data_IF_725626048723
#
_entry.id   IF_725626048723
#
_cell.length_a   1.000
_cell.length_b   1.000
_cell.length_c   1.000
_cell.angle_alpha   90.00
_cell.angle_beta   90.00
_cell.angle_gamma   90.00
#
_symmetry.space_group_name_H-M   'P 1'
#
loop_
_entity.id
_entity.type
_entity.pdbx_description
1 polymer ?
#
# COMPACT_ATOMS: atom_id res chain seq x y z
N UNK A 1 10.73 8.22 -18.99
CA UNK A 1 11.23 7.90 -17.69
C UNK A 1 10.48 6.31 -17.44
N UNK A 2 11.76 5.82 -16.99
CA UNK A 2 11.72 3.99 -16.65
C UNK A 2 12.16 4.05 -14.80
N UNK A 3 10.71 3.66 -14.09
CA UNK A 3 11.11 3.18 -12.79
C UNK A 3 11.50 2.36 -12.42
N UNK A 4 12.27 1.88 -11.79
CA UNK A 4 13.20 0.80 -11.28
C UNK A 4 12.45 0.50 -9.97
N UNK A 5 11.13 -0.43 -9.58
CA UNK A 5 11.08 -0.60 -8.22
C UNK A 5 11.75 -1.78 -7.81
N UNK A 6 11.50 -2.26 -6.46
CA UNK A 6 12.14 -3.40 -5.68
C UNK A 6 11.18 -4.11 -5.71
N UNK A 7 11.26 -5.42 -4.37
CA UNK A 7 10.56 -6.22 -4.53
C UNK A 7 9.41 -5.66 -3.30
N UNK A 8 9.55 -4.87 -2.10
CA UNK A 8 8.84 -4.40 -1.38
C UNK A 8 7.99 -3.29 -1.90
N UNK A 9 8.50 -2.41 -2.49
CA UNK A 9 7.50 -1.10 -3.41
C UNK A 9 6.48 -2.15 -4.66
N UNK A 10 7.08 -3.08 -4.97
CA UNK A 10 6.12 -3.94 -6.06
C UNK A 10 5.10 -4.81 -5.29
N UNK A 11 5.20 -5.41 -4.00
CA UNK A 11 4.05 -5.43 -3.38
C UNK A 11 3.68 -4.67 -3.05
N UNK A 12 4.04 -3.58 -2.80
CA UNK A 12 3.06 -2.34 -1.86
C UNK A 12 2.08 -1.71 -3.22
N UNK A 13 2.53 -1.91 -4.24
CA UNK A 13 1.48 -1.85 -5.48
C UNK A 13 1.00 -2.72 -5.86
N UNK A 14 0.92 -3.92 -5.77
CA UNK A 14 0.53 -4.99 -6.00
C UNK A 14 -1.03 -5.13 -5.29
N UNK A 15 -0.65 -4.44 -4.04
CA UNK A 15 -1.63 -4.75 -2.64
C UNK A 15 -2.47 -3.42 -2.69
N UNK A 16 -2.39 -2.17 -3.24
CA UNK A 16 -3.19 -0.77 -3.72
C UNK A 16 -3.85 -1.20 -4.23
N UNK A 17 -3.29 -1.88 -5.59
CA UNK A 17 -4.28 -2.41 -6.87
C UNK A 17 -5.34 -3.04 -6.81
N UNK A 18 -4.80 -4.33 -5.63
CA UNK A 18 -6.06 -4.87 -5.61
C UNK A 18 -7.09 -4.65 -4.40
N UNK A 19 -6.75 -3.53 -3.47
CA UNK A 19 -7.95 -3.12 -2.68
C UNK A 19 -9.37 -2.86 -2.82
N UNK A 20 -9.45 -2.28 -4.62
CA UNK A 20 -10.06 -1.61 -5.29
C UNK A 20 -10.76 -0.37 -4.56
N UNK A 21 -11.61 -0.60 -3.47
CA UNK A 21 -11.48 0.98 -2.89
C UNK A 21 -11.38 0.17 -1.06
N UNK A 22 -11.09 1.32 -0.34
CA UNK A 22 -10.62 1.42 0.99
C UNK A 22 -9.35 2.45 1.69
N UNK A 23 -9.06 1.95 2.73
CA UNK A 23 -8.29 3.35 3.27
C UNK A 23 -6.90 2.12 3.39
N UNK A 24 -5.95 1.99 2.94
CA UNK A 24 -4.49 1.56 3.48
C UNK A 24 -3.24 2.72 3.93
N UNK A 25 -3.53 2.13 5.73
CA UNK A 25 -2.12 2.34 6.37
C UNK A 25 -0.50 2.05 6.04
N UNK A 26 0.55 2.93 5.13
CA UNK A 26 1.58 2.35 5.28
C UNK A 26 2.35 2.57 5.94
N UNK A 27 3.54 2.17 6.27
CA UNK A 27 4.49 2.41 7.21
C UNK A 27 5.56 2.94 6.65
N UNK A 28 5.74 3.51 6.37
CA UNK A 28 7.74 3.85 5.66
C UNK A 28 8.89 3.95 7.04
N UNK A 29 9.97 2.89 6.70
CA UNK A 29 11.09 3.28 7.61
C UNK A 29 12.38 3.19 6.52
N UNK A 30 13.57 4.07 6.22
CA UNK A 30 14.67 3.82 5.74
C UNK A 30 14.22 4.12 3.97
N UNK A 31 13.36 4.64 4.03
CA UNK A 31 12.75 4.80 2.55
C UNK A 31 11.98 3.53 2.00
N UNK A 32 12.09 2.94 2.90
CA UNK A 32 10.85 1.02 2.23
C UNK A 32 10.05 1.09 3.01
N UNK A 33 8.80 0.55 2.14
CA UNK A 33 7.71 0.29 3.18
C UNK A 33 7.81 -1.03 3.79
N UNK A 34 7.49 -0.89 4.96
CA UNK A 34 7.98 -1.90 6.38
C UNK A 34 6.69 -2.31 6.37
N UNK A 35 5.34 -1.74 6.07
CA UNK A 35 4.09 -2.55 6.02
C UNK A 35 2.96 -1.73 6.12
N UNK A 36 2.15 -2.83 5.66
CA UNK A 36 0.52 -2.07 5.11
C UNK A 36 -0.49 -2.92 5.54
N UNK A 37 -1.60 -1.86 6.49
CA UNK A 37 -2.75 -2.19 7.03
C UNK A 37 -3.87 -1.45 6.29
N UNK A 38 -4.23 -2.49 6.66
CA UNK A 38 -6.02 -2.52 5.23
C UNK A 38 -7.00 -2.09 6.34
N UNK A 39 -7.33 -0.31 6.17
CA UNK A 39 -8.27 0.19 7.38
C UNK A 39 -9.24 0.10 6.75
N UNK A 40 -10.62 -0.91 7.44
CA UNK A 40 -11.71 -0.99 6.45
C UNK A 40 -12.72 0.30 6.77
N UNK A 41 -12.64 0.74 5.94
CA UNK A 41 -13.75 2.22 5.94
C UNK A 41 -14.78 2.36 6.47
N UNK A 42 -14.97 2.71 7.51
CA UNK A 42 -16.44 2.64 8.51
C UNK A 42 -17.80 2.68 7.66
N UNK A 43 -18.80 2.13 8.05
CA UNK A 43 -20.07 2.02 7.03
C UNK A 43 -20.41 3.38 6.95
N UNK A 44 -21.16 3.92 6.19
CA UNK A 44 -21.86 4.62 5.85
C UNK A 44 -22.83 4.61 6.75
N UNK A 45 -23.69 4.87 7.69
CA UNK A 45 -25.47 4.77 7.84
C UNK A 45 -26.24 5.45 6.80
#
# INVERSE_FOLDING_TARGET
MQITVNLQEKKLIDLIRKTKYGELKILVQDSLPIRVEEMKKSIKL
#
